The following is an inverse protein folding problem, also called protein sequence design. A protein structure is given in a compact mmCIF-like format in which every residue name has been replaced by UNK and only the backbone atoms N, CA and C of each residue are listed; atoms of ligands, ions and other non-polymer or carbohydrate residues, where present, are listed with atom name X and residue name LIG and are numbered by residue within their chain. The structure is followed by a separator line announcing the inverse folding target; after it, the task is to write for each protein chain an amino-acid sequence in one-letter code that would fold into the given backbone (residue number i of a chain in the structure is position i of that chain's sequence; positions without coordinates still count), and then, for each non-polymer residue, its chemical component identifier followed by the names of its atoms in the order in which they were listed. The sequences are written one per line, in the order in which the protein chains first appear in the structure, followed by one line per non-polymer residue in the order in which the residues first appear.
data_IF_879367771849
#
_entry.id   IF_879367771849
#
_cell.length_a   1.000
_cell.length_b   1.000
_cell.length_c   1.000
_cell.angle_alpha   90.00
_cell.angle_beta   90.00
_cell.angle_gamma   90.00
#
_symmetry.space_group_name_H-M   'P 1'
#
loop_
_entity.id
_entity.type
_entity.pdbx_description
1 polymer ?
#
# COMPACT_ATOMS: atom_id res chain seq x y z
N UNK A 1 -12.40 -3.84 -10.43
CA UNK A 1 -11.96 -4.84 -11.20
C UNK A 1 -11.89 -5.89 -11.28
N UNK A 2 -12.51 -6.65 -12.30
CA UNK A 2 -12.33 -8.19 -12.64
C UNK A 2 -11.25 -8.42 -13.62
N UNK A 3 -10.75 -9.70 -13.33
CA UNK A 3 -9.96 -10.33 -14.63
C UNK A 3 -10.56 -11.30 -15.15
N UNK A 4 -10.56 -11.57 -16.49
CA UNK A 4 -10.93 -12.41 -17.47
C UNK A 4 -11.70 -13.34 -16.85
N UNK A 5 -11.11 -14.32 -15.58
CA UNK A 5 -11.56 -15.26 -15.45
C UNK A 5 -12.79 -14.97 -13.88
N UNK A 6 -13.44 -13.77 -13.62
CA UNK A 6 -14.00 -13.52 -13.07
C UNK A 6 -13.30 -13.42 -11.30
N UNK A 7 -11.93 -13.35 -11.39
CA UNK A 7 -11.68 -12.58 -10.20
C UNK A 7 -11.52 -11.64 -10.22
N UNK A 8 -11.96 -11.21 -8.43
CA UNK A 8 -11.87 -9.65 -8.26
C UNK A 8 -10.03 -9.40 -7.98
N UNK A 9 -10.21 -8.22 -8.73
CA UNK A 9 -8.73 -7.46 -8.52
C UNK A 9 -8.96 -6.55 -7.65
N UNK A 10 -8.11 -6.67 -6.47
CA UNK A 10 -8.08 -5.36 -5.33
C UNK A 10 -6.35 -4.90 -5.54
N UNK A 11 -6.72 -3.58 -5.99
CA UNK A 11 -5.73 -2.27 -6.23
C UNK A 11 -5.41 -1.67 -5.48
N UNK A 12 -5.86 -0.93 -4.25
CA UNK A 12 -5.62 -0.67 -3.20
C UNK A 12 -6.75 -0.56 -2.42
N UNK A 13 -5.95 -0.70 -0.87
CA UNK A 13 -6.72 -0.58 0.18
C UNK A 13 -6.87 0.78 0.75
N UNK A 14 -7.93 1.31 1.03
CA UNK A 14 -8.06 2.66 1.90
C UNK A 14 -7.89 2.57 2.96
N UNK A 15 -7.89 3.46 4.25
CA UNK A 15 -7.43 3.29 5.47
C UNK A 15 -8.30 4.71 6.14
N UNK A 16 -8.16 4.21 7.79
CA UNK A 16 -8.46 5.52 8.50
C UNK A 16 -7.90 6.87 7.76
N UNK A 17 -8.54 8.18 7.37
CA UNK A 17 -8.24 9.19 7.19
C UNK A 17 -7.46 9.00 5.95
N UNK A 18 -7.30 8.07 5.03
CA UNK A 18 -7.65 8.35 3.66
C UNK A 18 -8.17 9.06 2.84
N UNK A 19 -7.74 10.04 2.05
CA UNK A 19 -8.49 10.27 0.85
C UNK A 19 -8.62 9.90 -0.53
N UNK A 20 -10.04 9.40 -0.77
CA UNK A 20 -10.24 9.31 -2.33
C UNK A 20 -11.72 10.02 -3.07
N UNK A 21 -11.23 9.88 -4.33
CA UNK A 21 -10.10 9.78 -5.51
C UNK A 21 -9.16 10.25 -5.95
N UNK A 22 -7.83 10.58 -4.75
CA UNK A 22 -7.32 11.36 -4.74
C UNK A 22 -6.66 11.43 -5.84
N UNK A 23 -6.40 10.66 -7.06
CA UNK A 23 -5.65 10.75 -8.21
C UNK A 23 -6.92 11.24 -9.29
N UNK A 24 -7.96 11.14 -9.04
CA UNK A 24 -8.99 11.70 -10.11
C UNK A 24 -9.37 13.56 -10.21
N UNK A 25 -9.24 13.77 -8.72
CA UNK A 25 -9.31 14.76 -8.68
C UNK A 25 -8.88 15.65 -9.58
N UNK A 26 -7.59 15.37 -10.09
CA UNK A 26 -7.03 16.61 -11.13
C UNK A 26 -6.89 16.34 -12.28
N UNK A 27 -7.53 14.95 -12.86
CA UNK A 27 -7.45 14.80 -14.06
C UNK A 27 -8.75 15.30 -14.80
N UNK A 28 -9.40 15.81 -14.42
CA UNK A 28 -10.54 16.40 -14.14
C UNK A 28 -11.65 15.34 -14.93
N UNK A 29 -11.38 13.99 -15.00
CA UNK A 29 -12.16 12.88 -15.41
C UNK A 29 -13.52 12.87 -13.62
N UNK A 30 -14.44 12.88 -14.03
CA UNK A 30 -15.97 12.72 -13.66
C UNK A 30 -16.40 11.46 -13.23
N UNK A 31 -15.85 10.08 -13.43
CA UNK A 31 -16.18 9.19 -13.22
C UNK A 31 -15.07 8.20 -12.70
N UNK A 32 -15.36 7.80 -11.51
CA UNK A 32 -14.25 6.34 -10.80
C UNK A 32 -13.95 5.22 -11.72
N UNK A 33 -13.04 4.61 -12.36
CA UNK A 33 -12.37 3.99 -12.45
C UNK A 33 -12.12 2.83 -12.12
N UNK A 34 -12.66 2.64 -10.62
CA UNK A 34 -12.43 1.41 -9.89
C UNK A 34 -14.30 1.35 -8.97
N UNK A 35 -14.16 0.18 -8.40
CA UNK A 35 -15.58 -0.12 -7.71
C UNK A 35 -14.65 0.37 -5.69
N UNK A 36 -15.55 0.63 -4.88
CA UNK A 36 -15.36 0.73 -3.42
C UNK A 36 -15.95 -0.49 -3.01
N UNK A 37 -15.88 -1.13 -2.16
CA UNK A 37 -16.11 -1.98 -0.95
C UNK A 37 -15.61 -1.86 0.08
N UNK A 38 -16.32 -1.41 1.25
CA UNK A 38 -16.38 -1.70 2.38
C UNK A 38 -16.09 -3.16 3.30
N UNK A 39 -14.60 -2.81 3.88
CA UNK A 39 -14.32 -4.21 4.30
C UNK A 39 -14.79 -4.52 5.38
N UNK A 40 -14.83 -3.48 6.00
CA UNK A 40 -15.46 -3.62 7.83
C UNK A 40 -16.60 -2.70 7.43
N UNK A 41 -17.56 -2.10 8.84
CA UNK A 41 -18.14 -1.08 9.12
C UNK A 41 -17.15 0.25 9.06
N UNK A 42 -17.78 1.06 7.97
CA UNK A 42 -16.54 2.47 7.43
C UNK A 42 -17.47 3.82 7.54
N UNK A 43 -16.93 4.83 7.99
CA UNK A 43 -17.77 6.02 7.90
C UNK A 43 -17.15 6.80 7.15
N UNK A 44 -17.81 7.49 5.82
CA UNK A 44 -17.33 8.16 4.91
C UNK A 44 -17.94 9.38 4.52
N UNK A 45 -17.02 10.63 4.92
CA UNK A 45 -17.35 11.91 4.73
C UNK A 45 -17.29 12.08 3.63
N UNK A 46 -18.15 13.42 2.67
CA UNK A 46 -18.21 13.64 1.79
C UNK A 46 -17.89 14.97 1.26
N UNK A 47 -17.24 15.46 0.61
CA UNK A 47 -16.60 16.62 0.21
C UNK A 47 -16.95 17.42 -1.13
N UNK A 48 -17.95 18.34 -1.13
CA UNK A 48 -18.00 18.97 -2.63
C UNK A 48 -17.22 19.23 -2.91
N UNK A 49 -16.90 19.39 -4.54
CA UNK A 49 -15.51 19.55 -5.27
C UNK A 49 -15.06 21.56 -4.81
N UNK A 50 -16.50 21.76 -5.33
CA UNK A 50 -16.12 22.77 -4.79
C UNK A 50 -15.91 24.03 -3.37
N UNK A 51 -15.77 23.19 -2.68
CA UNK A 51 -15.81 23.08 -1.03
C UNK A 51 -14.09 22.74 -1.21
N UNK A 52 -13.94 21.59 -1.49
CA UNK A 52 -12.29 21.00 -1.56
C UNK A 52 -11.63 21.90 -2.03
N UNK A 53 -11.51 22.58 -3.75
CA UNK A 53 -11.34 23.46 -4.20
C UNK A 53 -10.81 24.98 -3.51
N UNK A 54 -11.84 25.17 -2.99
CA UNK A 54 -11.52 26.30 -1.91
C UNK A 54 -10.60 25.72 -1.35
N UNK A 55 -10.56 25.36 -0.29
CA UNK A 55 -10.11 25.14 0.75
C UNK A 55 -8.64 24.70 0.32
N UNK A 56 -8.14 24.53 -0.61
CA UNK A 56 -7.28 24.37 -1.11
C UNK A 56 -6.08 25.78 -2.07
N UNK A 57 -7.19 26.47 -2.06
CA UNK A 57 -6.92 27.98 -2.63
C UNK A 57 -6.46 28.80 -1.57
N UNK A 58 -7.39 28.72 -0.47
CA UNK A 58 -7.22 29.12 0.76
C UNK A 58 -6.74 29.39 1.61
N UNK A 59 -6.13 27.80 1.96
CA UNK A 59 -5.34 27.69 2.82
C UNK A 59 -3.90 26.82 1.72
N UNK A 60 -2.79 27.70 1.68
CA UNK A 60 -1.32 26.71 1.40
C UNK A 60 -0.70 25.96 2.19
N UNK A 61 -1.08 25.82 3.52
CA UNK A 61 -0.73 24.75 4.35
C UNK A 61 -1.55 23.63 3.87
N UNK A 62 -2.68 23.22 3.62
CA UNK A 62 -3.40 22.46 3.42
C UNK A 62 -3.17 22.06 2.34
N UNK A 63 -2.90 23.08 0.90
CA UNK A 63 -2.54 22.48 -0.07
C UNK A 63 -1.29 21.42 -0.12
N UNK A 64 -0.05 21.82 0.69
CA UNK A 64 1.15 21.79 0.81
C UNK A 64 1.04 20.15 1.23
N UNK A 65 0.22 20.04 2.09
CA UNK A 65 -0.35 18.77 2.68
C UNK A 65 -1.00 17.78 1.84
N UNK A 66 -2.03 18.25 1.06
CA UNK A 66 -1.96 17.61 0.25
C UNK A 66 -1.61 17.11 -0.90
N UNK A 67 -0.88 17.84 -1.66
CA UNK A 67 0.22 17.46 -2.41
C UNK A 67 1.20 16.41 -1.96
N UNK A 68 2.09 16.38 -0.83
CA UNK A 68 2.75 15.24 -0.17
C UNK A 68 1.79 14.06 0.27
N UNK A 69 0.41 14.51 0.36
CA UNK A 69 -0.35 13.50 0.63
C UNK A 69 -0.71 12.27 -1.18
N UNK A 70 -0.63 12.63 -1.78
CA UNK A 70 -0.28 12.43 -3.20
C UNK A 70 0.73 11.58 -3.85
N UNK A 71 1.82 12.66 -3.18
CA UNK A 71 3.23 11.96 -3.59
C UNK A 71 3.67 11.39 -2.74
N UNK A 72 3.54 10.89 -1.79
CA UNK A 72 3.50 9.45 -0.62
C UNK A 72 2.94 8.66 -1.61
N UNK A 73 1.48 8.28 -1.92
CA UNK A 73 0.84 7.53 -2.37
C UNK A 73 1.14 7.27 -4.11
N UNK A 74 2.01 7.71 -4.56
CA UNK A 74 2.71 8.06 -5.91
C UNK A 74 3.51 7.32 -5.60
N UNK A 75 4.63 7.53 -4.66
CA UNK A 75 5.53 6.70 -4.27
C UNK A 75 5.41 5.35 -4.15
N UNK A 76 4.26 5.11 -3.44
CA UNK A 76 4.19 3.73 -2.41
C UNK A 76 3.18 2.91 -4.32
N UNK A 77 2.50 3.62 -4.76
CA UNK A 77 2.57 2.70 -5.95
C UNK A 77 3.42 2.54 -6.90
N UNK A 78 4.18 2.78 -7.09
CA UNK A 78 5.48 3.05 -7.85
C UNK A 78 6.27 1.62 -7.29
N UNK A 79 6.47 2.14 -6.07
CA UNK A 79 7.31 0.69 -5.12
C UNK A 79 6.37 -0.35 -5.63
N UNK A 80 5.16 -0.58 -5.35
CA UNK A 80 4.08 -1.80 -5.59
C UNK A 80 4.12 -2.38 -6.75
N UNK A 81 4.47 -1.70 -7.66
CA UNK A 81 4.33 -2.00 -9.17
C UNK A 81 5.81 -2.44 -9.21
N UNK A 82 6.63 -1.96 -8.93
CA UNK A 82 8.00 -2.84 -9.18
C UNK A 82 8.36 -3.91 -8.25
N UNK A 83 7.93 -4.37 -7.41
CA UNK A 83 7.68 -5.45 -6.40
C UNK A 83 7.10 -6.20 -7.42
N UNK A 84 6.03 -6.39 -8.20
CA UNK A 84 5.28 -7.02 -8.85
C UNK A 84 6.34 -7.60 -10.17
N UNK A 85 7.35 -6.72 -10.47
CA UNK A 85 7.99 -7.35 -11.62
C UNK A 85 9.11 -8.50 -11.47
N UNK A 86 9.04 -8.92 -10.03
CA UNK A 86 10.15 -9.95 -9.23
C UNK A 86 9.14 -11.23 -9.66
N UNK A 87 9.90 -12.27 -9.90
CA UNK A 87 8.92 -13.54 -10.54
C UNK A 87 8.83 -14.10 -8.76
N UNK A 88 9.68 -14.69 -8.00
CA UNK A 88 9.48 -15.59 -6.74
C UNK A 88 8.57 -14.44 -5.72
N UNK A 89 7.98 -15.38 -4.74
CA UNK A 89 7.47 -14.84 -3.57
C UNK A 89 8.15 -14.09 -2.51
N UNK A 90 9.60 -14.97 -2.41
CA UNK A 90 10.47 -14.62 -1.65
C UNK A 90 11.01 -12.90 -1.69
N UNK A 91 11.37 -13.05 -3.15
CA UNK A 91 12.37 -11.52 -4.21
C UNK A 91 10.87 -10.50 -3.78
N UNK A 92 9.70 -10.66 -4.03
CA UNK A 92 8.76 -9.84 -3.35
C UNK A 92 8.51 -9.35 -1.90
N UNK A 93 8.82 -10.20 -1.30
CA UNK A 93 8.69 -9.89 -0.10
C UNK A 93 9.96 -8.98 0.13
N UNK A 94 10.90 -9.60 -0.08
CA UNK A 94 12.47 -8.64 0.66
C UNK A 94 12.51 -7.39 -0.35
N UNK A 95 11.80 -6.87 -1.80
CA UNK A 95 11.53 -5.18 -2.31
C UNK A 95 10.74 -4.96 -1.15
N UNK A 96 9.69 -5.75 -1.34
CA UNK A 96 8.47 -4.89 -0.27
C UNK A 96 8.78 -4.15 0.93
N UNK A 97 9.44 -5.31 1.83
CA UNK A 97 9.89 -4.73 3.30
C UNK A 97 11.01 -3.59 2.96
N UNK A 98 11.87 -3.75 1.89
CA UNK A 98 13.02 -2.71 1.87
C UNK A 98 12.03 -1.51 1.38
N UNK A 99 11.70 -1.62 0.45
CA UNK A 99 10.51 -0.19 -0.05
C UNK A 99 9.76 0.18 0.90
N UNK A 100 9.30 -0.44 2.02
CA UNK A 100 8.57 -0.26 3.39
C UNK A 100 9.75 0.70 4.20
N UNK A 101 10.48 0.10 4.68
CA UNK A 101 11.53 0.44 5.23
C UNK A 101 11.78 1.83 5.37
N UNK A 102 12.56 2.24 3.87
CA UNK A 102 13.07 3.51 2.90
C UNK A 102 11.87 4.55 2.98
N UNK A 103 10.52 4.07 2.99
CA UNK A 103 9.40 4.99 2.75
C UNK A 103 9.12 4.97 4.68
N UNK A 104 9.37 4.60 5.34
CA UNK A 104 9.30 4.69 6.77
C UNK A 104 10.12 5.12 7.34
N UNK A 105 10.19 6.08 8.19
CA UNK A 105 10.77 6.86 9.10
C UNK A 105 11.52 6.25 10.45
N UNK A 106 10.73 5.17 10.44
CA UNK A 106 10.40 4.40 11.66
C UNK A 106 11.46 3.10 11.94
N UNK A 107 12.10 2.37 12.60
CA UNK A 107 12.47 1.20 12.58
C UNK A 107 11.70 0.22 12.67
N UNK A 108 10.54 -0.01 12.56
CA UNK A 108 9.34 -0.44 12.75
C UNK A 108 8.64 -0.75 11.60
N UNK A 109 8.51 -1.50 10.43
CA UNK A 109 7.52 -1.22 9.58
C UNK A 109 6.17 -2.02 9.53
N UNK A 110 5.28 -1.12 9.60
CA UNK A 110 3.68 -1.69 9.45
C UNK A 110 3.32 -2.90 9.18
N UNK A 111 2.96 -3.78 9.18
CA UNK A 111 2.28 -5.10 8.67
C UNK A 111 0.88 -4.33 7.95
N UNK A 112 0.42 -4.86 6.80
CA UNK A 112 -0.66 -4.90 6.41
C UNK A 112 -1.99 -5.52 7.69
N UNK A 113 -3.06 -5.09 7.58
CA UNK A 113 -4.16 -5.56 8.89
C UNK A 113 -4.34 -6.57 8.65
N UNK A 114 -3.95 -7.08 8.03
CA UNK A 114 -4.37 -8.82 7.48
C UNK A 114 -3.14 -9.52 6.45
N UNK A 115 -2.98 -10.77 6.61
CA UNK A 115 -2.32 -11.00 5.70
C UNK A 115 -2.70 -11.64 4.48
N UNK A 116 -4.49 -11.66 4.67
CA UNK A 116 -5.05 -11.44 3.02
C UNK A 116 -4.85 -9.81 2.61
N UNK A 117 -4.77 -9.19 2.93
CA UNK A 117 -4.40 -7.58 2.54
C UNK A 117 -2.88 -7.97 1.47
N UNK A 118 -2.24 -7.92 2.76
CA UNK A 118 -0.60 -8.10 1.91
C UNK A 118 -0.76 -9.41 0.96
N UNK A 119 -1.07 -10.57 0.95
CA UNK A 119 -1.07 -11.61 -0.41
C UNK A 119 -1.79 -10.65 -1.19
N UNK A 120 -2.92 -10.02 -1.27
CA UNK A 120 -3.24 -9.24 -2.10
C UNK A 120 -2.58 -8.40 -2.92
N UNK A 121 -2.21 -7.39 -1.74
CA UNK A 121 -0.93 -6.76 -2.63
C UNK A 121 0.26 -6.88 -3.13
N UNK A 122 0.93 -8.22 -2.80
CA UNK A 122 1.87 -8.64 -3.41
C UNK A 122 1.37 -10.04 -4.98
N UNK A 123 -0.26 -10.02 -4.65
CA UNK A 123 -0.50 -10.86 -5.91
C UNK A 123 -0.34 -12.54 -5.70
N UNK A 124 -0.15 -12.68 -4.54
CA UNK A 124 0.13 -14.58 -4.35
C UNK A 124 -1.01 -14.90 -3.36
N UNK A 125 -1.04 -16.28 -3.23
CA UNK A 125 -2.28 -16.98 -2.30
C UNK A 125 -1.69 -16.51 -0.72
N UNK A 126 -2.38 -16.00 -0.10
CA UNK A 126 -1.96 -16.16 1.37
C UNK A 126 -1.31 -17.47 2.26
N UNK A 127 -2.17 -18.57 1.96
CA UNK A 127 -0.67 -19.94 2.09
C UNK A 127 0.67 -19.66 2.01
N UNK A 128 0.64 -19.55 0.59
CA UNK A 128 2.16 -19.54 -0.28
C UNK A 128 2.61 -18.27 0.88
N UNK A 129 2.37 -16.75 0.78
CA UNK A 129 2.76 -15.94 1.67
C UNK A 129 2.81 -16.36 2.92
N UNK A 130 2.17 -16.71 3.91
CA UNK A 130 2.53 -17.06 5.35
C UNK A 130 3.46 -18.25 5.06
N UNK A 131 3.73 -19.08 4.52
CA UNK A 131 4.86 -20.04 4.36
C UNK A 131 6.22 -19.40 4.19
N UNK A 132 5.93 -18.64 3.28
CA UNK A 132 7.51 -17.66 2.88
C UNK A 132 7.63 -16.86 4.07
N UNK A 133 6.72 -16.43 4.94
CA UNK A 133 7.21 -15.11 5.82
C UNK A 133 7.57 -16.09 6.60
N UNK A 134 7.05 -17.46 7.13
CA UNK A 134 8.18 -17.98 8.20
C UNK A 134 9.26 -18.74 7.56
N UNK A 135 9.01 -18.83 6.95
CA UNK A 135 10.90 -19.59 6.40
C UNK A 135 11.97 -18.62 5.94
N UNK A 136 11.41 -16.72 5.54
CA UNK A 136 12.37 -15.74 5.54
C UNK A 136 12.93 -15.58 7.03
N UNK A 137 11.75 -15.37 8.00
CA UNK A 137 11.49 -15.31 9.69
C UNK A 137 12.68 -16.22 10.09
N UNK A 138 12.69 -17.20 10.43
CA UNK A 138 13.26 -18.47 10.43
C UNK A 138 14.93 -18.24 9.96
N UNK A 139 14.96 -17.86 9.00
CA UNK A 139 16.20 -17.93 8.18
C UNK A 139 16.54 -16.54 8.81
N UNK A 140 16.16 -15.19 9.90
CA UNK A 140 17.02 -14.40 10.37
C UNK A 140 16.59 -12.81 9.86
N UNK A 141 16.01 -12.85 8.59
CA UNK A 141 15.83 -11.75 8.00
C UNK A 141 15.43 -11.10 8.50
N UNK A 142 14.19 -10.79 9.18
CA UNK A 142 13.24 -9.98 9.69
C UNK A 142 12.41 -10.69 11.17
N UNK A 143 11.65 -10.07 11.87
CA UNK A 143 11.26 -10.46 13.49
C UNK A 143 9.96 -9.73 13.22
N UNK A 144 9.00 -10.52 13.40
CA UNK A 144 7.13 -10.30 13.21
C UNK A 144 7.28 -9.44 15.14
N UNK A 145 6.73 -8.73 15.12
CA UNK A 145 6.53 -8.28 16.91
C UNK A 145 5.05 -7.43 16.55
N UNK A 146 3.87 -8.32 17.26
CA UNK A 146 2.65 -7.75 16.75
C UNK A 146 2.01 -7.37 15.62
N UNK A 147 1.93 -6.26 15.23
CA UNK A 147 1.85 -5.40 13.97
C UNK A 147 2.75 -4.30 13.23
N UNK A 148 3.72 -5.04 14.07
CA UNK A 148 5.16 -4.50 13.11
C UNK A 148 5.89 -5.43 12.56
N UNK A 149 6.99 -5.19 11.82
CA UNK A 149 8.18 -5.90 11.67
C UNK A 149 9.74 -5.31 11.84
N UNK A 150 10.51 -5.55 12.52
CA UNK A 150 11.22 -5.38 12.58
C UNK A 150 12.54 -5.80 11.26
N UNK A 151 13.59 -5.10 10.95
CA UNK A 151 14.65 -5.65 9.51
C UNK A 151 15.73 -6.07 10.56
N UNK A 152 16.25 -7.39 10.22
CA UNK A 152 17.13 -8.05 11.06
C UNK A 152 18.63 -7.52 10.44
N UNK A 153 18.33 -7.82 8.36
CA UNK A 153 19.65 -8.32 8.01
C UNK A 153 18.90 -7.95 6.71
N UNK A 154 19.37 -6.59 6.58
CA UNK A 154 18.82 -6.04 5.46
C UNK A 154 19.80 -6.52 4.10
N UNK A 155 21.39 -6.77 4.42
CA UNK A 155 21.98 -6.55 3.03
C UNK A 155 21.82 -8.03 2.72
N UNK A 156 21.16 -9.12 3.65
CA UNK A 156 20.82 -10.63 3.09
C UNK A 156 19.30 -10.28 2.39
N UNK A 157 18.19 -9.79 2.56
CA UNK A 157 17.43 -8.95 1.92
C UNK A 157 17.46 -8.75 0.32
N UNK A 158 18.87 -7.68 0.58
CA UNK A 158 19.11 -7.13 -1.00
C UNK A 158 19.93 -8.35 -1.91
N UNK A 159 20.58 -9.19 -1.21
CA UNK A 159 21.29 -10.31 -2.05
C UNK A 159 20.11 -10.87 -2.53
N UNK A 160 18.74 -10.90 -2.25
CA UNK A 160 17.55 -11.92 -3.01
C UNK A 160 17.48 -11.54 -4.17
N UNK A 161 17.85 -9.93 -4.58
CA UNK A 161 17.06 -9.38 -5.52
C UNK A 161 18.12 -9.26 -6.77
#
# INVERSE_FOLDING_TARGET
LYTVNGCELCSAYFEDCDVFPEFLYFTGKKVYTYTLAAVKKTEVAWIATSVFERMLQDDSEMMYSFMLYISKRGLKNQMLLNCLNYQTIQERVAYWLIGMNNLSQNEHIPLPKSQTMWANTLRVSRSSLNQEIKRMEALGYFRIDGHNLVLLNQKALEDLL
#
